data_IF_179059566510
#
_entry.id   IF_179059566510
#
_cell.length_a   1.000
_cell.length_b   1.000
_cell.length_c   1.000
_cell.angle_alpha   90.00
_cell.angle_beta   90.00
_cell.angle_gamma   90.00
#
_symmetry.space_group_name_H-M   'P 1'
#
loop_
_entity.id
_entity.type
_entity.pdbx_description
1 polymer ?
#
# COMPACT_ATOMS: atom_id res chain seq x y z
N UNK A 1 -3.82 9.97 27.60
CA UNK A 1 -4.13 8.74 27.54
C UNK A 1 -3.34 8.25 26.30
N UNK A 2 -2.29 7.53 25.98
CA UNK A 2 -2.80 6.67 24.69
C UNK A 2 -3.63 5.50 24.34
N UNK A 3 -4.32 5.97 23.30
CA UNK A 3 -5.68 4.67 23.38
C UNK A 3 -4.93 3.47 22.54
N UNK A 4 -3.91 3.36 21.63
CA UNK A 4 -3.58 3.02 20.97
C UNK A 4 -2.45 1.73 21.37
N UNK A 5 -3.56 0.11 22.09
CA UNK A 5 -2.58 -0.45 22.53
C UNK A 5 -1.37 -1.21 20.99
N UNK A 6 -0.87 -1.98 21.53
CA UNK A 6 -0.14 -2.76 20.54
C UNK A 6 -0.76 -3.80 19.64
N UNK A 7 -1.80 -4.17 20.45
CA UNK A 7 -2.42 -5.73 19.78
C UNK A 7 -3.35 -4.13 18.85
N UNK A 8 -3.77 -3.34 18.56
CA UNK A 8 -3.90 -2.58 17.00
C UNK A 8 -3.65 -2.23 16.55
N UNK A 9 -2.08 -1.51 16.84
CA UNK A 9 -0.86 -1.54 15.55
C UNK A 9 -0.86 -2.97 14.75
N UNK A 10 -0.89 -4.26 15.30
CA UNK A 10 -0.61 -5.49 15.00
C UNK A 10 -1.76 -5.89 14.03
N UNK A 11 -2.92 -5.16 14.62
CA UNK A 11 -4.07 -5.97 13.24
C UNK A 11 -4.09 -5.07 12.11
N UNK A 12 -3.75 -3.45 12.25
CA UNK A 12 -3.81 -2.35 11.43
C UNK A 12 -2.59 -3.02 10.35
N UNK A 13 -1.61 -3.37 10.91
CA UNK A 13 -0.11 -3.92 10.26
C UNK A 13 -0.99 -5.43 9.93
N UNK A 14 -1.37 -6.59 10.13
CA UNK A 14 -2.06 -7.62 9.64
C UNK A 14 -3.39 -7.44 8.32
N UNK A 15 -3.92 -6.36 8.41
CA UNK A 15 -4.99 -5.80 7.90
C UNK A 15 -4.34 -5.30 6.22
N UNK A 16 -3.08 -4.33 6.71
CA UNK A 16 -2.57 -3.85 5.01
C UNK A 16 -1.93 -5.04 4.50
N UNK A 17 -1.40 -6.21 5.41
CA UNK A 17 -0.66 -7.13 4.61
C UNK A 17 -2.12 -7.98 3.00
N UNK A 18 -3.44 -8.20 4.24
CA UNK A 18 -4.25 -8.73 3.62
C UNK A 18 -4.58 -8.07 2.47
N UNK A 19 -4.60 -6.71 2.53
CA UNK A 19 -5.35 -5.77 1.26
C UNK A 19 -4.75 -5.84 0.95
N UNK A 20 -2.84 -5.71 0.65
CA UNK A 20 -2.05 -6.03 -0.35
C UNK A 20 -1.96 -7.52 -1.27
N UNK A 21 -2.45 -8.15 -0.74
CA UNK A 21 -2.76 -9.38 -0.63
C UNK A 21 -3.73 -9.85 -1.52
N UNK A 22 -4.94 -9.37 -1.26
CA UNK A 22 -6.39 -8.84 -2.26
C UNK A 22 -5.71 -8.09 -3.69
N UNK A 23 -5.19 -7.27 -3.31
CA UNK A 23 -4.86 -5.95 -4.49
C UNK A 23 -3.83 -6.98 -5.67
N UNK A 24 -3.01 -7.91 -5.04
CA UNK A 24 -2.38 -8.33 -5.88
C UNK A 24 -2.79 -9.91 -6.44
N UNK A 25 -3.85 -9.65 -6.08
CA UNK A 25 -4.84 -11.11 -6.62
C UNK A 25 -5.43 -10.92 -7.64
N UNK A 26 -6.16 -9.44 -7.56
CA UNK A 26 -7.77 -8.79 -8.55
C UNK A 26 -6.60 -8.22 -9.58
N UNK A 27 -5.29 -7.87 -9.38
CA UNK A 27 -5.10 -7.23 -10.15
C UNK A 27 -4.36 -7.68 -11.53
N UNK A 28 -4.59 -6.43 -12.79
CA UNK A 28 -3.28 -7.25 -14.17
C UNK A 28 -2.02 -7.52 -13.91
N UNK A 29 -1.50 -8.77 -14.36
CA UNK A 29 -0.26 -8.77 -13.97
C UNK A 29 0.39 -7.48 -14.52
N UNK A 30 0.49 -6.69 -15.44
CA UNK A 30 1.48 -5.15 -15.35
C UNK A 30 1.19 -4.25 -14.59
N UNK A 31 0.08 -4.30 -13.81
CA UNK A 31 0.19 -3.17 -12.55
C UNK A 31 0.91 -3.96 -11.46
N UNK A 32 2.63 -2.94 -10.92
CA UNK A 32 2.97 -2.59 -10.27
C UNK A 32 3.35 -3.57 -8.98
N UNK A 33 4.54 -4.49 -9.35
CA UNK A 33 5.12 -4.53 -8.30
C UNK A 33 5.56 -4.07 -7.03
N UNK A 34 5.99 -2.43 -6.95
CA UNK A 34 6.03 -1.48 -6.17
C UNK A 34 5.02 -1.64 -4.66
N UNK A 35 4.11 -2.58 -5.21
CA UNK A 35 2.66 -2.21 -4.09
C UNK A 35 3.32 -3.41 -2.81
N UNK A 36 4.71 -4.06 -3.18
CA UNK A 36 5.21 -5.12 -1.97
C UNK A 36 5.91 -3.76 -1.03
N UNK A 37 6.40 -2.46 -1.72
CA UNK A 37 7.36 -2.02 -0.61
C UNK A 37 5.98 -1.38 0.53
N UNK A 38 4.99 -1.62 0.60
CA UNK A 38 4.00 -1.12 1.34
C UNK A 38 4.05 -2.16 2.47
N UNK A 39 4.92 -3.58 2.42
CA UNK A 39 5.11 -4.89 3.02
C UNK A 39 6.27 -4.53 3.67
N UNK A 40 7.04 -3.77 3.81
CA UNK A 40 7.98 -3.47 5.08
C UNK A 40 7.58 -2.86 5.77
N UNK A 41 6.72 -1.74 6.01
CA UNK A 41 6.07 -0.89 7.09
C UNK A 41 4.99 -1.61 7.38
N UNK A 42 4.54 -2.57 6.94
CA UNK A 42 3.53 -3.32 7.64
C UNK A 42 3.95 -4.54 8.36
N UNK A 43 5.29 -4.88 8.36
CA UNK A 43 5.69 -5.65 9.00
C UNK A 43 6.23 -5.30 9.99
N UNK A 44 7.18 -4.13 9.78
CA UNK A 44 7.12 -3.19 11.35
C UNK A 44 6.16 -2.33 12.04
N UNK A 45 4.51 -2.72 11.54
CA UNK A 45 3.74 -2.27 12.72
C UNK A 45 3.44 -3.80 13.37
N UNK A 46 3.40 -4.59 13.39
CA UNK A 46 3.52 -6.32 13.72
C UNK A 46 4.83 -6.49 14.70
N UNK A 47 5.62 -6.35 14.15
CA UNK A 47 6.93 -6.25 15.45
C UNK A 47 6.84 -5.39 16.81
N UNK A 48 6.45 -5.39 17.87
CA UNK A 48 6.69 -4.86 18.40
C UNK A 48 7.35 -3.75 18.65
N UNK A 49 7.08 -3.05 19.25
CA UNK A 49 8.27 -1.86 19.13
C UNK A 49 9.20 -1.83 20.04
N UNK A 50 9.45 -2.17 21.13
CA UNK A 50 10.31 -2.27 22.08
C UNK A 50 11.75 -2.66 21.46
N UNK A 51 11.88 -3.41 20.41
CA UNK A 51 12.82 -4.44 19.52
C UNK A 51 13.14 -3.02 18.44
N UNK A 52 12.38 -2.18 18.24
CA UNK A 52 12.98 -1.24 17.17
C UNK A 52 13.60 -0.02 17.72
N UNK A 53 14.45 0.51 18.07
CA UNK A 53 15.12 1.70 19.00
C UNK A 53 14.65 2.64 18.16
N UNK A 54 14.43 3.00 16.68
CA UNK A 54 14.01 3.80 15.87
C UNK A 54 12.93 3.95 15.05
N UNK A 55 11.73 3.28 15.39
CA UNK A 55 10.46 3.24 15.14
C UNK A 55 9.29 4.29 14.35
N UNK A 56 10.14 5.48 14.71
CA UNK A 56 9.78 7.05 14.26
C UNK A 56 10.24 7.24 12.37
N UNK A 57 12.07 6.00 12.15
CA UNK A 57 12.08 6.38 10.93
C UNK A 57 11.45 5.42 9.90
N UNK A 58 10.91 3.80 10.51
CA UNK A 58 9.70 3.59 10.12
C UNK A 58 8.64 4.17 9.23
N UNK A 59 7.84 4.87 10.16
CA UNK A 59 6.80 6.03 9.81
C UNK A 59 7.52 6.85 8.68
N UNK A 60 8.85 7.86 8.46
CA UNK A 60 9.14 8.49 8.03
C UNK A 60 9.48 7.54 6.13
N UNK A 61 10.23 6.43 6.69
CA UNK A 61 9.63 5.70 5.00
C UNK A 61 8.73 5.16 4.50
N UNK A 62 7.63 4.90 5.68
CA UNK A 62 6.09 4.47 5.25
C UNK A 62 5.59 5.94 4.24
N UNK A 63 5.79 7.15 4.92
CA UNK A 63 5.13 8.30 3.94
C UNK A 63 6.00 8.11 2.83
N UNK A 64 6.85 8.28 2.75
CA UNK A 64 7.73 8.50 1.59
C UNK A 64 7.10 7.30 0.06
N UNK A 65 7.08 6.45 0.75
CA UNK A 65 6.59 5.15 0.40
C UNK A 65 5.06 5.45 -0.50
N UNK A 66 4.41 5.49 0.82
CA UNK A 66 2.79 6.34 -0.04
C UNK A 66 2.69 7.51 -0.62
N UNK A 67 4.12 8.24 -0.81
CA UNK A 67 4.15 9.87 -1.48
C UNK A 67 4.18 8.76 -3.10
N UNK A 68 5.34 8.02 -3.46
CA UNK A 68 5.73 7.65 -4.60
C UNK A 68 5.00 6.67 -5.18
N UNK A 69 4.05 5.48 -4.66
CA UNK A 69 2.65 4.86 -4.80
C UNK A 69 1.63 6.09 -4.99
N UNK A 70 1.26 7.12 -4.37
CA UNK A 70 0.15 8.02 -4.74
C UNK A 70 0.27 8.34 -6.39
N UNK A 71 2.08 9.38 -6.58
CA UNK A 71 2.62 9.74 -7.40
C UNK A 71 2.03 9.26 -8.72
N UNK A 72 2.84 7.37 -8.67
CA UNK A 72 2.54 6.60 -9.73
C UNK A 72 1.30 6.01 -10.37
N UNK A 73 0.23 6.08 -9.46
CA UNK A 73 -1.07 5.29 -8.75
C UNK A 73 -2.05 6.39 -9.95
N UNK A 74 -1.96 7.80 -9.48
CA UNK A 74 -2.45 8.83 -10.16
C UNK A 74 -2.16 8.94 -11.39
N UNK A 75 -1.15 9.26 -12.08
CA UNK A 75 -0.51 8.81 -12.91
C UNK A 75 -1.11 8.04 -13.71
N UNK A 76 -1.47 6.45 -13.04
CA UNK A 76 -1.68 5.40 -13.77
C UNK A 76 -3.37 5.75 -13.82
N UNK A 77 -4.04 6.21 -13.70
CA UNK A 77 -5.63 6.29 -13.17
C UNK A 77 -5.99 8.01 -14.08
N UNK A 78 -4.90 8.98 -14.25
CA UNK A 78 -5.37 9.42 -15.32
C UNK A 78 -5.08 9.63 -17.07
N UNK A 79 -3.97 8.56 -17.07
CA UNK A 79 -3.57 8.29 -18.62
C UNK A 79 -3.40 6.77 -18.20
N UNK A 80 -4.86 6.40 -18.36
CA UNK A 80 -5.00 4.57 -18.34
C UNK A 80 -4.98 4.43 -19.64
N UNK A 81 -5.62 5.27 -20.88
CA UNK A 81 -5.57 4.95 -22.22
C UNK A 81 -4.32 4.41 -22.74
N UNK A 82 -3.10 5.80 -22.71
CA UNK A 82 -1.75 5.59 -23.23
C UNK A 82 -1.13 4.47 -22.51
N UNK A 83 -1.35 4.23 -21.36
CA UNK A 83 -0.44 2.83 -20.69
C UNK A 83 -1.02 1.71 -21.25
N UNK A 84 -2.88 1.09 -21.33
CA UNK A 84 -3.02 0.45 -21.83
C UNK A 84 -2.62 0.27 -23.61
N UNK A 85 -2.51 1.52 -24.45
CA UNK A 85 -2.14 1.63 -25.79
C UNK A 85 -0.60 1.02 -25.69
N UNK A 86 0.34 1.16 -24.85
CA UNK A 86 2.14 0.48 -24.80
C UNK A 86 2.20 -0.28 -24.17
N UNK A 87 1.07 -1.11 -23.66
CA UNK A 87 1.44 -2.25 -23.12
C UNK A 87 0.89 -3.14 -24.66
N UNK A 88 0.10 -3.02 -24.98
CA UNK A 88 -0.44 -3.35 -26.30
C UNK A 88 0.54 -3.31 -27.53
N UNK A 89 1.51 -1.79 -27.61
CA UNK A 89 2.54 -2.20 -28.52
C UNK A 89 3.84 -2.21 -27.65
N UNK A 90 3.99 -2.89 -26.60
CA UNK A 90 5.26 -3.55 -26.53
C UNK A 90 5.10 -5.28 -26.25
N UNK A 91 3.68 -5.31 -26.73
CA UNK A 91 3.73 -6.88 -26.58
C UNK A 91 3.55 -7.33 -25.65
N UNK A 92 2.97 -6.71 -24.14
CA UNK A 92 2.84 -7.12 -23.30
C UNK A 92 1.00 -7.68 -22.82
N UNK A 93 0.39 -6.78 -23.62
CA UNK A 93 -1.06 -7.66 -24.29
C UNK A 93 -1.40 -8.13 -25.89
N UNK A 94 -2.00 -8.99 -26.17
CA UNK A 94 -1.98 -9.52 -27.03
C UNK A 94 -3.39 -9.28 -28.55
N UNK A 95 -3.57 -8.19 -28.02
CA UNK A 95 -4.86 -7.44 -28.31
C UNK A 95 -5.33 -6.03 -28.52
N UNK A 96 -5.65 -5.28 -28.73
CA UNK A 96 -6.16 -3.93 -28.82
C UNK A 96 -6.93 -3.73 -27.33
N UNK A 97 -6.71 -2.97 -26.16
CA UNK A 97 -7.33 -3.33 -25.30
C UNK A 97 -8.82 -2.62 -25.11
N UNK A 98 -9.96 -3.28 -25.00
CA UNK A 98 -11.33 -2.72 -24.72
C UNK A 98 -11.79 -1.86 -23.86
N UNK A 99 -12.09 -0.84 -24.21
CA UNK A 99 -12.93 -0.43 -23.22
C UNK A 99 -13.17 -0.85 -21.78
N UNK A 100 -14.15 -1.66 -21.39
CA UNK A 100 -13.57 -2.49 -20.30
C UNK A 100 -12.40 -2.73 -19.85
N UNK A 101 -11.73 -3.15 -20.91
CA UNK A 101 -9.87 -3.45 -19.94
C UNK A 101 -9.32 -2.10 -19.47
N UNK A 102 -9.38 -1.03 -20.52
CA UNK A 102 -9.12 0.44 -20.01
C UNK A 102 -9.87 0.62 -18.51
N UNK A 103 -11.18 0.59 -18.42
CA UNK A 103 -11.76 1.14 -17.24
C UNK A 103 -11.62 0.09 -16.04
N UNK A 104 -11.12 -1.17 -16.27
CA UNK A 104 -10.43 -2.44 -15.10
C UNK A 104 -9.44 -1.58 -14.81
N UNK A 105 -8.45 -1.24 -15.81
CA UNK A 105 -7.21 -0.79 -15.14
C UNK A 105 -7.37 0.57 -14.70
N UNK A 106 -7.80 1.57 -14.77
CA UNK A 106 -8.01 2.95 -13.96
C UNK A 106 -8.96 2.75 -12.45
N UNK A 107 -9.77 1.77 -12.33
CA UNK A 107 -9.96 0.99 -11.40
C UNK A 107 -9.07 0.70 -10.45
N UNK A 108 -8.70 -0.26 -10.63
CA UNK A 108 -7.25 -1.11 -10.28
C UNK A 108 -6.25 0.58 -9.72
N UNK A 109 -5.86 1.05 -10.19
CA UNK A 109 -5.16 2.64 -9.98
C UNK A 109 -5.47 3.23 -8.85
N UNK A 110 -7.45 3.43 -8.94
CA UNK A 110 -8.04 4.06 -7.98
C UNK A 110 -8.55 3.13 -6.63
N UNK A 111 -8.00 1.73 -6.63
CA UNK A 111 -7.90 0.80 -5.42
C UNK A 111 -6.27 0.84 -4.81
N UNK A 112 -5.59 1.41 -5.37
CA UNK A 112 -4.07 1.85 -5.08
C UNK A 112 -4.29 3.39 -4.67
N UNK A 113 -4.96 4.18 -5.04
CA UNK A 113 -4.78 4.92 -4.36
C UNK A 113 -5.64 5.45 -3.18
N UNK A 114 -6.84 4.39 -3.11
CA UNK A 114 -7.29 4.14 -1.30
C UNK A 114 -6.76 3.50 -0.73
N UNK A 115 -5.83 2.19 -0.96
CA UNK A 115 -4.90 1.86 0.23
C UNK A 115 -3.74 2.22 0.24
N UNK A 116 -3.19 2.92 -0.34
CA UNK A 116 -2.23 4.18 -0.33
C UNK A 116 -2.72 5.06 0.96
N UNK A 117 -3.99 5.96 0.80
CA UNK A 117 -4.57 6.60 1.94
C UNK A 117 -4.66 5.51 3.70
N UNK A 118 -5.57 4.04 3.05
CA UNK A 118 -4.86 3.33 4.43
C UNK A 118 -3.42 3.28 5.22
N UNK A 119 -2.67 3.08 3.73
CA UNK A 119 -1.05 2.97 4.50
C UNK A 119 -0.61 4.55 5.26
N UNK A 120 -1.24 5.72 5.02
CA UNK A 120 -0.87 6.92 5.34
C UNK A 120 -1.20 6.55 7.07
N UNK A 121 -2.33 5.71 7.76
CA UNK A 121 -3.01 6.07 8.76
C UNK A 121 -2.13 4.86 9.40
N UNK A 122 -1.40 3.74 8.86
CA UNK A 122 -0.41 2.97 9.48
C UNK A 122 0.47 3.69 9.55
N UNK A 123 1.41 4.82 8.66
CA UNK A 123 2.33 5.78 8.92
C UNK A 123 2.05 6.68 10.19
N UNK A 124 1.08 7.10 10.63
CA UNK A 124 1.07 7.52 12.05
C UNK A 124 0.92 6.66 12.49
N UNK A 125 0.66 5.78 12.85
CA UNK A 125 0.33 4.22 13.87
C UNK A 125 2.07 4.24 14.72
N UNK A 126 3.23 4.97 13.72
CA UNK A 126 4.50 4.98 13.84
C UNK A 126 5.09 6.30 14.87
N UNK A 127 4.37 7.06 14.94
CA UNK A 127 4.41 8.14 15.58
C UNK A 127 3.55 8.18 17.11
N UNK A 128 2.73 7.10 17.07
CA UNK A 128 1.60 7.37 18.66
C UNK A 128 2.94 6.25 19.73
N UNK A 129 3.01 6.47 20.55
CA UNK A 129 2.91 5.67 21.55
C UNK A 129 2.38 4.77 22.42
N UNK A 130 2.77 3.55 22.40
CA UNK A 130 2.38 1.88 22.97
C UNK A 130 2.05 2.01 24.18
N UNK A 131 1.53 1.84 24.98
CA UNK A 131 1.17 1.39 26.29
C UNK A 131 1.34 0.08 26.56
N UNK A 132 2.39 -0.74 26.70
CA UNK A 132 2.44 -1.93 27.15
C UNK A 132 1.91 -2.20 28.44
N UNK A 133 1.09 -2.93 28.65
CA UNK A 133 0.28 -3.63 29.63
C UNK A 133 1.37 -4.67 30.47
N UNK A 134 2.16 -3.96 31.53
CA UNK A 134 2.84 -5.10 32.17
C UNK A 134 1.97 -6.37 32.71
N UNK A 135 2.10 -7.49 32.74
CA UNK A 135 1.73 -8.14 33.17
C UNK A 135 1.76 -8.43 34.75
N UNK A 136 0.77 -8.03 35.40
CA UNK A 136 0.99 -8.52 37.14
C UNK A 136 0.68 -9.34 37.44
#
# INVERSE_FOLDING_TARGET
MSFVTNNRKTMFGIASIIICAILLYIKPFYVEWYLLLFIIPAIGLIIPRDSIKNSHILGIITFLIVIFILYVSINGYLNTYPIMSNLYLTNQISHVPTASEISHCANTYLLIIAYSIYNIICGVMYFIPTTIKKPY
#
